data_IF_593806042643
#
_entry.id   IF_593806042643
#
_cell.length_a   1.000
_cell.length_b   1.000
_cell.length_c   1.000
_cell.angle_alpha   90.00
_cell.angle_beta   90.00
_cell.angle_gamma   90.00
#
_symmetry.space_group_name_H-M   'P 1'
#
loop_
_entity.id
_entity.type
_entity.pdbx_description
1 polymer ?
#
# COMPACT_ATOMS: atom_id res chain seq x y z
N UNK A 1 -8.55 -4.27 -29.23
CA UNK A 1 -8.26 -2.60 -28.93
C UNK A 1 -7.10 -2.03 -27.96
N UNK A 2 -5.67 -1.91 -28.86
CA UNK A 2 -4.45 -1.45 -27.94
C UNK A 2 -4.36 -0.27 -27.18
N UNK A 3 -5.14 0.91 -27.31
CA UNK A 3 -5.22 1.88 -26.78
C UNK A 3 -4.64 2.01 -25.60
N UNK A 4 -5.81 1.20 -24.56
CA UNK A 4 -5.87 1.28 -23.02
C UNK A 4 -5.07 0.42 -22.01
N UNK A 5 -4.87 -0.46 -23.32
CA UNK A 5 -3.63 -1.25 -22.77
C UNK A 5 -2.05 -0.46 -22.69
N UNK A 6 -1.98 0.18 -23.82
CA UNK A 6 -0.72 0.80 -24.15
C UNK A 6 -0.41 2.07 -22.73
N UNK A 7 -1.44 2.63 -22.22
CA UNK A 7 -1.61 3.53 -21.23
C UNK A 7 -1.38 3.07 -20.48
N UNK A 8 -2.40 2.17 -19.70
CA UNK A 8 -1.71 1.27 -18.77
C UNK A 8 -0.30 0.70 -18.03
N UNK A 9 0.66 0.13 -19.38
CA UNK A 9 1.33 -0.33 -19.43
C UNK A 9 2.55 0.69 -19.53
N UNK A 10 2.37 1.69 -19.78
CA UNK A 10 3.14 2.69 -20.25
C UNK A 10 4.56 2.74 -19.40
N UNK A 11 4.14 3.05 -17.90
CA UNK A 11 5.17 3.50 -16.69
C UNK A 11 5.91 2.11 -16.72
N UNK A 12 5.43 1.31 -16.83
CA UNK A 12 6.32 -0.14 -16.27
C UNK A 12 7.21 -0.56 -17.78
N UNK A 13 6.84 -0.60 -18.93
CA UNK A 13 7.49 -1.00 -20.16
C UNK A 13 8.71 0.61 -20.18
N UNK A 14 8.52 1.73 -19.96
CA UNK A 14 9.23 2.90 -20.20
C UNK A 14 10.25 2.94 -19.24
N UNK A 15 10.11 2.23 -18.12
CA UNK A 15 11.39 2.30 -16.87
C UNK A 15 11.71 0.60 -16.65
N UNK A 16 11.21 -0.23 -17.07
CA UNK A 16 11.59 -1.33 -16.93
C UNK A 16 11.01 -1.69 -15.20
N UNK A 17 10.05 -0.73 -14.85
CA UNK A 17 9.81 -1.35 -13.15
C UNK A 17 9.06 -2.94 -13.23
N UNK A 18 9.88 -3.78 -12.43
CA UNK A 18 9.08 -4.88 -12.12
C UNK A 18 9.75 -5.13 -10.91
N UNK A 19 9.37 -6.17 -10.28
CA UNK A 19 9.43 -6.81 -8.60
C UNK A 19 10.96 -7.58 -8.79
N UNK A 20 10.97 -7.68 -7.33
CA UNK A 20 11.49 -9.10 -6.47
C UNK A 20 11.18 -9.68 -6.07
N UNK A 21 11.02 -11.10 -6.71
CA UNK A 21 10.25 -12.08 -5.48
C UNK A 21 10.67 -12.65 -4.19
N UNK A 22 10.03 -12.49 -3.53
CA UNK A 22 11.08 -12.84 -2.17
C UNK A 22 10.52 -13.71 -1.22
N UNK A 23 10.18 -15.00 -2.48
CA UNK A 23 10.50 -16.21 -1.95
C UNK A 23 11.77 -17.13 -2.87
N UNK A 24 11.94 -16.43 -4.43
CA UNK A 24 13.28 -17.19 -4.63
C UNK A 24 14.47 -16.16 -5.89
N UNK A 25 14.42 -14.92 -5.17
CA UNK A 25 14.97 -13.49 -5.02
C UNK A 25 15.12 -13.45 -6.37
N UNK A 26 14.58 -13.86 -7.59
CA UNK A 26 14.58 -13.50 -9.08
C UNK A 26 13.73 -11.89 -9.23
N UNK A 27 14.33 -11.39 -9.75
CA UNK A 27 14.02 -10.48 -10.87
C UNK A 27 12.32 -10.36 -11.98
N UNK A 28 11.44 -9.89 -11.53
CA UNK A 28 10.26 -10.54 -12.39
C UNK A 28 10.10 -9.03 -13.26
N UNK A 29 9.80 -9.40 -14.53
CA UNK A 29 9.48 -8.01 -15.40
C UNK A 29 8.21 -9.09 -16.39
N UNK A 30 7.03 -8.74 -16.45
CA UNK A 30 6.64 -7.42 -16.16
C UNK A 30 5.87 -7.91 -14.57
N UNK A 31 6.06 -6.30 -13.39
CA UNK A 31 5.25 -7.14 -12.29
C UNK A 31 4.04 -7.62 -12.14
N UNK A 32 3.52 -9.07 -11.05
CA UNK A 32 2.72 -9.85 -11.36
C UNK A 32 2.36 -10.18 -9.79
N UNK A 33 1.32 -10.27 -9.63
CA UNK A 33 1.23 -10.84 -8.47
C UNK A 33 1.10 -12.54 -8.49
N UNK A 34 2.13 -13.08 -8.92
CA UNK A 34 2.34 -14.51 -9.00
C UNK A 34 4.02 -14.44 -9.60
N UNK A 35 4.69 -15.05 -9.30
CA UNK A 35 5.93 -14.87 -9.67
C UNK A 35 6.04 -16.47 -10.37
N UNK A 36 6.41 -16.10 -11.52
CA UNK A 36 6.71 -17.49 -12.75
C UNK A 36 7.71 -18.14 -12.56
N UNK A 37 8.45 -18.34 -11.53
CA UNK A 37 9.83 -19.41 -11.10
C UNK A 37 9.65 -20.10 -9.91
N UNK A 38 8.38 -19.74 -9.31
CA UNK A 38 7.97 -20.31 -7.78
C UNK A 38 6.93 -20.69 -8.15
N UNK A 39 5.62 -19.77 -8.46
CA UNK A 39 4.34 -20.13 -8.43
C UNK A 39 4.01 -19.84 -7.16
N UNK A 40 4.56 -19.17 -6.31
CA UNK A 40 3.94 -18.46 -4.92
C UNK A 40 3.83 -16.89 -5.35
N UNK A 41 2.78 -16.43 -4.40
CA UNK A 41 2.06 -14.94 -4.33
C UNK A 41 3.17 -14.17 -3.89
N UNK A 42 3.35 -12.76 -5.42
CA UNK A 42 4.74 -11.67 -4.46
C UNK A 42 3.67 -11.22 -3.22
N UNK A 43 4.45 -11.14 -2.63
CA UNK A 43 4.01 -9.94 -1.48
C UNK A 43 3.83 -8.43 -2.13
N UNK A 44 2.71 -8.08 -2.16
CA UNK A 44 1.75 -6.70 -2.36
C UNK A 44 2.34 -5.97 -1.18
N UNK A 45 2.95 -4.72 -1.85
CA UNK A 45 2.90 -3.56 -1.12
C UNK A 45 1.41 -3.28 -0.36
N UNK A 46 1.92 -3.86 1.38
CA UNK A 46 0.52 -3.25 2.07
C UNK A 46 -0.05 -1.88 1.71
N UNK A 47 -1.01 -2.07 0.90
CA UNK A 47 -1.73 -0.76 1.39
C UNK A 47 -2.11 -0.65 2.88
N UNK A 48 -1.50 0.24 3.45
CA UNK A 48 -1.99 0.86 5.06
C UNK A 48 -3.25 1.48 4.35
N UNK A 49 -4.59 1.40 4.57
CA UNK A 49 -5.80 2.05 4.01
C UNK A 49 -5.89 2.69 5.12
N UNK A 50 -5.62 3.61 4.86
CA UNK A 50 -6.01 4.65 6.86
C UNK A 50 -7.54 4.63 6.69
N UNK A 51 -7.68 5.13 8.07
CA UNK A 51 -9.23 4.77 8.54
C UNK A 51 -9.98 6.19 7.97
N UNK A 52 -9.44 6.22 6.50
CA UNK A 52 -10.37 8.23 6.06
C UNK A 52 -11.77 8.31 6.10
N UNK A 53 -12.30 7.08 6.70
CA UNK A 53 -14.04 6.81 7.17
C UNK A 53 -14.51 6.31 8.62
N UNK A 54 -13.78 6.41 9.23
CA UNK A 54 -13.42 6.16 11.02
C UNK A 54 -14.25 7.44 11.49
N UNK A 55 -15.90 7.44 11.43
CA UNK A 55 -16.13 8.62 12.19
C UNK A 55 -15.84 8.83 13.53
N UNK A 56 -15.51 7.88 14.22
CA UNK A 56 -15.37 7.74 15.65
C UNK A 56 -14.58 8.65 15.98
N UNK A 57 -13.05 8.70 15.23
CA UNK A 57 -11.97 9.06 15.31
C UNK A 57 -11.70 11.01 15.46
N UNK A 58 -13.14 11.30 14.08
CA UNK A 58 -13.31 12.43 14.30
C UNK A 58 -14.32 13.49 15.62
N UNK A 59 -14.96 12.46 16.25
CA UNK A 59 -15.61 12.79 17.71
C UNK A 59 -15.11 12.74 18.67
N UNK A 60 -13.61 12.00 19.07
CA UNK A 60 -13.00 11.47 20.37
C UNK A 60 -13.07 12.92 21.21
N UNK A 61 -13.64 12.89 22.35
CA UNK A 61 -13.41 14.50 23.00
C UNK A 61 -11.64 14.21 23.16
N UNK A 62 -10.83 15.00 23.12
CA UNK A 62 -9.29 15.31 23.88
C UNK A 62 -9.84 15.14 25.37
N UNK A 63 -9.38 13.76 26.21
CA UNK A 63 -9.30 14.00 27.44
C UNK A 63 -8.83 15.17 28.29
N UNK A 64 -9.63 16.42 28.70
CA UNK A 64 -9.14 17.19 29.40
C UNK A 64 -7.97 17.12 30.31
N UNK A 65 -7.19 17.80 30.14
CA UNK A 65 -6.24 17.35 31.79
C UNK A 65 -7.31 17.41 33.02
N UNK A 66 -7.09 16.77 33.76
CA UNK A 66 -8.08 17.55 34.88
C UNK A 66 -7.72 18.58 35.38
N UNK A 67 -8.85 19.18 35.82
CA UNK A 67 -9.02 20.77 37.02
C UNK A 67 -7.69 20.69 37.60
N UNK A 68 -7.23 21.54 37.87
CA UNK A 68 -6.44 22.73 38.68
C UNK A 68 -7.09 22.75 39.47
N UNK A 69 -7.37 22.04 41.26
CA UNK A 69 -7.58 21.72 41.96
C UNK A 69 -6.54 22.76 43.32
N UNK A 70 -7.35 23.75 43.44
CA UNK A 70 -6.49 25.35 44.18
C UNK A 70 -6.62 24.53 45.66
N UNK A 71 -5.73 24.96 46.17
CA UNK A 71 -5.11 25.06 47.44
C UNK A 71 -4.83 26.61 47.89
N UNK A 72 -5.83 27.41 49.10
CA UNK A 72 -5.97 28.74 49.13
C UNK A 72 -4.50 29.74 48.92
#
# INVERSE_FOLDING_TARGET
>A
MAIPNMWRTKKQRYSLQGDVCQHCERAVFPPREICPHCHKPMQGIAIKVAPIFDFAALMAPAAQPAAMVGDD
#
